data_IF_652395874014
#
_entry.id   IF_652395874014
#
_cell.length_a   1.000
_cell.length_b   1.000
_cell.length_c   1.000
_cell.angle_alpha   90.00
_cell.angle_beta   90.00
_cell.angle_gamma   90.00
#
_symmetry.space_group_name_H-M   'P 1'
#
loop_
_entity.id
_entity.type
_entity.pdbx_description
1 polymer ?
#
# COMPACT_ATOMS: atom_id res chain seq x y z
N UNK A 1 5.71 -6.16 3.37
CA UNK A 1 5.89 -5.08 1.55
C UNK A 1 6.92 -4.36 1.93
N UNK A 2 8.11 -4.35 0.86
CA UNK A 2 8.75 -3.41 0.90
C UNK A 2 8.93 -2.46 -0.21
N UNK A 3 9.58 -0.98 -0.57
CA UNK A 3 9.77 -0.28 -1.33
C UNK A 3 10.88 0.10 -1.53
N UNK A 4 11.48 0.21 -2.53
CA UNK A 4 12.81 0.33 -3.00
C UNK A 4 12.19 2.34 -2.99
N UNK A 5 12.84 3.07 -2.49
CA UNK A 5 12.48 4.63 -2.07
C UNK A 5 13.56 5.26 -3.34
N UNK A 6 14.81 4.38 -4.17
CA UNK A 6 15.20 4.99 -4.74
C UNK A 6 14.68 4.80 -6.55
N UNK A 7 13.59 3.85 -6.44
CA UNK A 7 12.69 3.44 -7.37
C UNK A 7 11.36 4.53 -7.65
N UNK A 8 11.11 4.45 -6.07
CA UNK A 8 9.86 5.15 -6.37
C UNK A 8 9.91 6.43 -6.15
N UNK A 9 8.48 6.98 -7.38
CA UNK A 9 8.40 8.04 -7.80
C UNK A 9 7.07 8.99 -7.16
N UNK A 10 6.37 8.56 -6.29
CA UNK A 10 5.27 9.03 -5.63
C UNK A 10 4.15 9.33 -6.64
N UNK A 11 4.16 8.33 -7.94
CA UNK A 11 2.70 8.86 -8.64
C UNK A 11 1.92 8.20 -8.07
N UNK A 12 1.36 7.94 -6.65
CA UNK A 12 0.25 6.87 -6.71
C UNK A 12 -0.58 5.84 -6.88
N UNK A 13 0.04 5.02 -7.78
CA UNK A 13 -0.47 4.48 -8.96
C UNK A 13 -1.02 2.51 -7.88
N UNK A 14 -0.08 2.52 -6.80
CA UNK A 14 -0.24 1.79 -5.48
C UNK A 14 -1.36 2.09 -4.83
N UNK A 15 -1.71 3.47 -4.37
CA UNK A 15 -2.50 3.97 -3.48
C UNK A 15 -4.01 3.83 -4.01
N UNK A 16 -4.16 3.51 -5.56
CA UNK A 16 -5.27 3.83 -6.45
C UNK A 16 -5.51 2.13 -6.41
N UNK A 17 -4.80 1.64 -7.20
CA UNK A 17 -4.92 -0.12 -7.46
C UNK A 17 -5.35 -0.57 -6.44
N UNK A 18 -4.76 -0.39 -4.96
CA UNK A 18 -5.10 -1.05 -4.32
C UNK A 18 -6.40 -1.29 -3.58
N UNK A 19 -6.98 -2.54 -3.72
CA UNK A 19 -8.55 -3.03 -3.18
C UNK A 19 -8.86 -2.53 -2.07
N UNK A 20 -8.55 -3.09 -0.91
CA UNK A 20 -8.71 -2.17 0.47
C UNK A 20 -8.46 -0.50 0.36
N UNK A 21 -7.48 -0.18 -0.30
CA UNK A 21 -7.85 1.20 -0.38
C UNK A 21 -9.05 1.27 -1.44
N UNK A 22 -9.66 0.87 -2.44
CA UNK A 22 -10.71 1.06 -3.04
C UNK A 22 -11.86 1.64 -2.19
N UNK A 23 -12.10 -0.05 -1.76
CA UNK A 23 -13.09 -0.21 -0.65
C UNK A 23 -13.40 1.32 0.18
N UNK A 24 -12.20 1.25 0.88
CA UNK A 24 -12.68 2.13 1.76
C UNK A 24 -12.53 4.01 1.44
N UNK A 25 -11.69 4.14 0.23
CA UNK A 25 -12.08 5.66 -0.63
C UNK A 25 -13.88 5.64 -0.91
N UNK A 26 -14.29 4.30 -1.69
CA UNK A 26 -15.40 4.29 -2.00
C UNK A 26 -16.61 4.58 -0.81
N UNK A 27 -16.32 3.90 0.91
CA UNK A 27 -17.39 3.91 1.57
C UNK A 27 -17.00 5.53 2.64
N UNK A 28 -16.08 6.20 2.25
CA UNK A 28 -15.47 7.13 3.11
C UNK A 28 -15.54 8.93 2.32
N UNK A 29 -15.62 8.32 1.22
CA UNK A 29 -14.90 9.95 0.27
C UNK A 29 -13.54 10.09 0.70
N UNK A 30 -12.78 9.47 1.11
CA UNK A 30 -11.39 10.05 1.21
C UNK A 30 -10.27 9.21 1.91
N UNK A 31 -9.27 8.91 1.83
CA UNK A 31 -8.30 8.25 2.43
C UNK A 31 -7.44 8.77 3.28
N UNK A 32 -7.15 8.23 4.44
CA UNK A 32 -6.51 8.87 6.03
C UNK A 32 -5.70 7.88 5.98
N UNK A 33 -4.87 7.91 7.27
CA UNK A 33 -4.06 6.98 7.60
C UNK A 33 -4.74 6.22 8.79
N UNK A 34 -6.15 6.52 9.17
CA UNK A 34 -6.90 6.10 9.69
C UNK A 34 -7.66 4.09 8.71
N UNK A 35 -8.01 5.04 7.90
CA UNK A 35 -8.75 4.01 6.44
C UNK A 35 -7.86 3.02 5.33
N UNK A 36 -6.82 3.78 5.74
CA UNK A 36 -5.33 3.41 4.07
C UNK A 36 -4.96 2.32 4.68
N UNK A 37 -4.15 1.47 3.38
CA UNK A 37 -3.22 0.26 4.24
C UNK A 37 -1.82 0.52 3.20
N UNK A 38 -1.80 1.71 2.34
CA UNK A 38 -0.70 2.83 1.83
C UNK A 38 -1.38 4.03 0.90
N UNK A 39 -0.52 5.06 1.57
CA UNK A 39 -0.43 6.09 1.27
C UNK A 39 0.88 7.00 0.62
N UNK A 40 1.04 7.39 -0.40
CA UNK A 40 2.67 8.17 -0.46
C UNK A 40 2.47 9.81 0.48
N UNK A 41 3.88 9.68 1.23
CA UNK A 41 4.10 10.80 1.76
C UNK A 41 5.25 11.04 1.56
N UNK A 42 5.49 12.38 1.43
CA UNK A 42 6.82 13.32 1.03
C UNK A 42 7.42 12.42 -0.49
N UNK A 43 6.72 12.22 -1.39
CA UNK A 43 7.12 11.05 -3.01
C UNK A 43 7.50 10.03 -2.59
N UNK A 44 7.63 9.29 -1.12
CA UNK A 44 7.52 8.00 -1.12
C UNK A 44 6.16 6.98 -1.12
N UNK A 45 5.53 5.96 -1.41
CA UNK A 45 4.63 5.20 -1.06
C UNK A 45 5.20 4.53 0.69
N UNK A 46 4.29 4.24 1.14
CA UNK A 46 4.79 4.25 2.71
C UNK A 46 3.10 3.21 3.10
N UNK A 47 3.38 1.91 3.53
CA UNK A 47 2.58 1.25 4.16
C UNK A 47 1.82 1.54 5.66
N UNK A 48 1.15 1.33 5.63
CA UNK A 48 -0.12 1.54 7.01
C UNK A 48 -0.25 0.15 7.70
N UNK A 49 0.26 -0.24 8.75
CA UNK A 49 0.12 -1.53 9.20
C UNK A 49 0.32 -0.83 10.94
N UNK A 50 -0.83 -1.31 11.68
CA UNK A 50 -0.55 -1.23 13.23
C UNK A 50 -1.47 -3.06 13.77
N UNK A 51 -0.98 -2.98 14.79
CA UNK A 51 -1.52 -4.63 15.55
C UNK A 51 -3.16 -4.75 15.57
N UNK A 52 -3.73 -3.68 15.90
CA UNK A 52 -4.54 -3.26 16.97
C UNK A 52 -5.77 -3.12 15.40
N UNK A 53 -5.43 -2.68 14.13
CA UNK A 53 -6.41 -2.89 12.98
C UNK A 53 -7.53 -3.60 12.55
N UNK A 54 -8.36 -3.71 12.55
CA UNK A 54 -9.31 -3.90 12.09
C UNK A 54 -9.38 -4.93 10.59
N UNK A 55 -7.99 -4.17 10.02
CA UNK A 55 -8.11 -4.56 8.43
C UNK A 55 -6.36 -3.82 8.93
N UNK A 56 -5.60 -4.74 7.68
CA UNK A 56 -3.92 -4.42 7.42
C UNK A 56 -3.99 -4.90 5.49
N UNK A 57 -3.09 -4.66 5.28
CA UNK A 57 -2.29 -5.29 3.73
C UNK A 57 -2.67 -6.52 4.19
N UNK A 58 -3.13 -7.27 2.65
CA UNK A 58 -3.56 -8.84 2.66
C UNK A 58 -2.52 -9.48 1.91
N UNK A 59 -1.80 -8.66 1.44
CA UNK A 59 -0.21 -9.36 0.74
C UNK A 59 -0.98 -9.66 -0.79
N UNK A 60 -2.37 -9.30 -1.25
CA UNK A 60 -2.58 -9.70 -2.77
C UNK A 60 -1.74 -9.33 -4.22
N UNK A 61 -0.89 -8.31 -3.56
CA UNK A 61 -0.18 -8.29 -4.84
C UNK A 61 -0.29 -7.07 -5.64
N UNK A 62 -1.76 -6.70 -6.36
CA UNK A 62 -2.29 -5.71 -7.49
C UNK A 62 -0.74 -4.65 -7.45
N UNK A 63 -0.39 -4.30 -6.14
CA UNK A 63 0.30 -3.26 -5.99
C UNK A 63 1.73 -2.85 -6.75
N UNK A 64 2.20 -4.41 -6.48
CA UNK A 64 3.56 -5.05 -7.34
C UNK A 64 3.17 -4.94 -8.90
N UNK A 65 2.17 -5.54 -9.07
CA UNK A 65 1.98 -5.85 -10.36
C UNK A 65 1.90 -3.90 -11.02
N UNK A 66 1.32 -3.53 -10.54
CA UNK A 66 0.93 -1.98 -11.15
C UNK A 66 1.72 -1.21 -10.96
N UNK A 67 2.66 -1.46 -10.25
CA UNK A 67 3.68 -0.45 -10.04
C UNK A 67 4.62 -0.12 -11.31
N UNK A 68 4.86 0.69 -11.97
CA UNK A 68 5.33 1.14 -13.32
C UNK A 68 7.03 1.49 -12.88
N UNK A 69 7.89 1.34 -11.58
CA UNK A 69 8.67 1.38 -11.26
C UNK A 69 9.34 0.37 -10.91
N UNK A 70 8.15 -0.90 -10.55
CA UNK A 70 9.04 -2.10 -10.12
C UNK A 70 9.53 -2.34 -8.87
N UNK A 71 9.14 -0.28 -7.76
CA UNK A 71 9.38 -0.53 -6.95
C UNK A 71 9.23 -1.12 -5.98
N UNK A 72 8.05 -1.81 -5.66
CA UNK A 72 7.10 -2.94 -4.71
C UNK A 72 7.08 -4.28 -4.52
N UNK A 73 8.18 -4.67 -3.60
CA UNK A 73 7.92 -6.55 -3.73
C UNK A 73 7.58 -6.65 -2.35
N UNK A 74 6.54 -7.54 -1.90
CA UNK A 74 5.99 -8.92 -1.24
C UNK A 74 7.10 -9.68 -0.90
N UNK A 75 6.80 -10.38 0.71
CA UNK A 75 8.22 -11.07 1.40
C UNK A 75 7.33 -11.70 1.81
N UNK A 76 7.70 -13.31 2.19
CA UNK A 76 6.84 -14.43 2.42
C UNK A 76 8.06 -14.62 3.66
N UNK A 77 7.58 -14.44 4.82
CA UNK A 77 8.23 -14.57 6.48
C UNK A 77 6.98 -16.58 6.77
N UNK A 78 8.96 -17.20 6.78
CA UNK A 78 8.28 -18.12 7.13
C UNK A 78 8.65 -17.68 8.83
N UNK A 79 7.23 -18.83 9.53
CA UNK A 79 6.97 -18.79 11.00
C UNK A 79 7.58 -20.00 11.48
N UNK A 80 8.87 -19.87 12.52
CA UNK A 80 9.17 -21.39 12.87
C UNK A 80 8.15 -21.93 13.82
#
# INVERSE_FOLDING_TARGET
MKINHNLCTGCNVCVVSCPINFNQLRKKGELTRENAVILVKNGIACPIYEDERSFNCDGCGVCVEECPQRAISIQIIEVE
#
